data_IF_007303758833
#
_entry.id   IF_007303758833
#
_cell.length_a   1.000
_cell.length_b   1.000
_cell.length_c   1.000
_cell.angle_alpha   90.00
_cell.angle_beta   90.00
_cell.angle_gamma   90.00
#
_symmetry.space_group_name_H-M   'P 1'
#
loop_
_entity.id
_entity.type
_entity.pdbx_description
1 polymer ?
#
# COMPACT_ATOMS: atom_id res chain seq x y z
N UNK A 1 9.71 16.97 -19.56
CA UNK A 1 10.79 16.48 -18.46
C UNK A 1 10.52 16.90 -17.28
N UNK A 2 9.99 15.72 -16.34
CA UNK A 2 9.30 15.25 -14.83
C UNK A 2 10.58 15.10 -14.25
N UNK A 3 10.80 15.86 -13.09
CA UNK A 3 12.27 15.11 -11.66
C UNK A 3 11.13 13.69 -11.23
N UNK A 4 11.80 12.64 -11.43
CA UNK A 4 11.62 11.75 -10.53
C UNK A 4 12.58 11.88 -9.86
N UNK A 5 12.81 12.72 -9.14
CA UNK A 5 13.91 13.07 -7.88
C UNK A 5 13.56 12.15 -7.14
N UNK A 6 14.71 11.26 -5.95
CA UNK A 6 14.26 10.57 -4.96
C UNK A 6 14.25 11.42 -3.96
N UNK A 7 13.33 11.16 -2.77
CA UNK A 7 12.75 11.97 -1.86
C UNK A 7 14.16 12.24 -1.33
N UNK A 8 13.47 13.56 -1.00
CA UNK A 8 15.21 14.37 -0.24
C UNK A 8 15.58 13.32 1.26
N UNK A 9 16.65 13.52 1.93
CA UNK A 9 16.72 13.61 2.94
C UNK A 9 15.90 14.16 4.17
N UNK A 10 15.19 15.23 3.42
CA UNK A 10 14.67 16.12 4.38
C UNK A 10 12.93 15.37 4.55
N UNK A 11 12.90 15.08 3.13
CA UNK A 11 11.47 14.42 3.03
C UNK A 11 11.55 13.53 3.93
N UNK A 12 12.14 12.22 4.22
CA UNK A 12 12.23 11.36 5.08
C UNK A 12 12.01 11.65 6.85
N UNK A 13 12.95 12.58 6.97
CA UNK A 13 13.12 13.24 8.57
C UNK A 13 11.53 14.18 8.65
N UNK A 14 10.93 15.13 7.53
CA UNK A 14 9.61 15.47 8.00
C UNK A 14 8.59 14.11 8.27
N UNK A 15 8.69 13.20 7.46
CA UNK A 15 7.45 11.99 7.47
C UNK A 15 7.82 11.64 8.84
N UNK A 16 9.36 11.41 9.69
CA UNK A 16 9.57 10.37 10.78
C UNK A 16 8.84 11.64 11.52
N UNK A 17 9.33 12.86 11.89
CA UNK A 17 8.52 13.68 12.53
C UNK A 17 7.12 14.15 12.59
N UNK A 18 6.42 13.79 11.41
CA UNK A 18 5.00 13.53 11.51
C UNK A 18 4.65 12.39 12.20
N UNK A 19 4.90 11.33 11.96
CA UNK A 19 4.60 9.80 12.15
C UNK A 19 5.08 10.00 13.49
N UNK A 20 5.90 10.59 14.05
CA UNK A 20 6.13 10.77 16.10
C UNK A 20 5.02 11.70 16.91
N UNK A 21 4.44 12.32 15.89
CA UNK A 21 3.44 13.57 16.65
C UNK A 21 1.96 12.49 16.62
N UNK A 22 1.56 12.02 15.54
CA UNK A 22 0.21 11.13 15.41
C UNK A 22 0.09 10.15 16.80
N UNK A 23 -1.48 10.02 17.29
CA UNK A 23 -1.62 9.45 18.08
C UNK A 23 -1.50 8.01 18.13
N UNK A 24 -0.76 7.14 18.90
CA UNK A 24 -0.61 6.01 18.94
C UNK A 24 -0.83 4.65 19.85
N UNK A 25 -1.52 3.51 19.48
CA UNK A 25 -2.73 2.63 20.20
C UNK A 25 -2.11 1.10 19.90
N UNK A 26 -2.31 0.52 21.23
CA UNK A 26 -1.87 -0.76 20.93
C UNK A 26 -2.99 -1.68 19.87
N UNK A 27 -2.07 -2.36 18.96
CA UNK A 27 -2.30 -3.24 18.01
C UNK A 27 -2.83 -4.55 18.32
N UNK A 28 -2.90 -5.77 17.62
CA UNK A 28 -2.63 -6.94 17.64
C UNK A 28 -0.92 -7.30 17.39
N UNK A 29 -0.38 -6.45 16.71
CA UNK A 29 0.94 -6.53 16.56
C UNK A 29 2.03 -6.00 17.50
N UNK A 30 3.05 -6.33 18.08
CA UNK A 30 3.86 -5.54 18.42
C UNK A 30 4.28 -4.09 18.28
N UNK A 31 4.77 -3.57 16.72
CA UNK A 31 4.39 -2.12 16.53
C UNK A 31 3.51 -1.74 16.61
N UNK A 32 2.25 -2.01 17.17
CA UNK A 32 0.87 -1.32 17.48
C UNK A 32 0.20 -0.78 16.51
N UNK A 33 -0.59 0.08 16.70
CA UNK A 33 -1.36 1.08 15.43
C UNK A 33 -1.15 2.80 15.60
N UNK A 34 -0.83 3.21 14.46
CA UNK A 34 -1.04 4.82 14.67
C UNK A 34 -1.83 5.40 13.49
N UNK A 35 -2.79 6.34 14.45
CA UNK A 35 -4.09 7.25 13.38
C UNK A 35 -3.36 8.13 12.58
N UNK A 36 -4.13 7.89 11.33
CA UNK A 36 -3.29 8.88 10.51
C UNK A 36 -4.79 9.09 9.50
N UNK A 37 -5.56 10.75 9.38
CA UNK A 37 -5.87 11.00 7.71
C UNK A 37 -8.00 9.82 8.67
N UNK A 38 -7.99 10.17 10.22
CA UNK A 38 -9.16 8.82 10.32
C UNK A 38 -9.06 8.04 10.22
N UNK A 39 -7.86 7.20 10.17
CA UNK A 39 -7.60 5.67 9.68
C UNK A 39 -6.61 5.39 10.66
N UNK A 40 -6.76 3.66 11.57
CA UNK A 40 -5.97 3.56 12.27
C UNK A 40 -5.00 2.43 11.24
N UNK A 41 -3.97 2.64 10.75
CA UNK A 41 -2.95 2.09 10.45
C UNK A 41 -1.55 1.26 10.86
N UNK A 42 -1.43 -0.02 10.60
CA UNK A 42 -0.30 -0.44 11.35
C UNK A 42 1.44 0.37 11.49
N UNK A 43 1.41 0.61 12.48
CA UNK A 43 2.63 1.97 12.32
C UNK A 43 3.98 1.10 11.40
N UNK A 44 4.39 -0.04 11.37
CA UNK A 44 5.31 -0.59 10.27
C UNK A 44 4.98 0.19 9.05
N UNK A 45 3.70 0.16 8.40
CA UNK A 45 3.61 0.51 7.61
C UNK A 45 2.90 1.61 6.98
N UNK A 46 3.06 2.92 7.64
CA UNK A 46 2.39 4.09 7.76
C UNK A 46 3.70 5.02 6.94
N UNK A 47 5.02 4.82 7.03
CA UNK A 47 5.63 5.44 6.09
C UNK A 47 5.96 5.35 4.92
N UNK A 48 5.19 3.79 4.73
CA UNK A 48 4.60 3.41 2.98
C UNK A 48 3.74 4.26 2.63
N UNK A 49 2.30 4.39 3.52
CA UNK A 49 1.04 4.92 3.42
C UNK A 49 1.18 6.24 2.68
N UNK A 50 2.28 6.98 3.30
CA UNK A 50 2.65 8.51 3.55
C UNK A 50 3.26 8.83 1.78
N UNK A 51 3.85 7.73 1.73
CA UNK A 51 5.28 8.16 0.37
C UNK A 51 4.37 7.66 -0.34
N UNK A 52 3.59 6.49 -0.46
CA UNK A 52 2.18 6.42 -1.78
C UNK A 52 1.30 7.65 -1.78
N UNK A 53 1.29 8.15 -0.79
CA UNK A 53 0.39 9.58 -1.10
C UNK A 53 1.11 10.59 -1.69
N UNK A 54 2.01 11.30 -1.17
CA UNK A 54 2.90 11.98 -1.97
C UNK A 54 3.23 11.35 -3.21
N UNK A 55 3.86 10.63 -3.61
CA UNK A 55 4.77 10.53 -4.71
C UNK A 55 3.96 9.50 -5.94
N UNK A 56 2.80 8.76 -5.69
CA UNK A 56 2.39 8.09 -6.45
C UNK A 56 1.52 8.95 -8.02
N UNK A 57 2.07 8.42 -9.00
CA UNK A 57 1.63 9.63 -10.16
C UNK A 57 0.88 8.23 -11.12
N UNK A 58 -0.53 8.20 -10.73
CA UNK A 58 -1.37 7.11 -11.80
C UNK A 58 -1.27 8.23 -13.12
N UNK A 59 -1.39 6.88 -14.28
CA UNK A 59 -1.26 6.74 -15.44
C UNK A 59 -2.69 6.44 -16.05
N UNK A 60 -3.16 6.99 -17.30
CA UNK A 60 -4.63 6.53 -17.57
C UNK A 60 -4.34 5.48 -18.07
N UNK A 61 -3.43 4.45 -18.49
CA UNK A 61 -2.88 3.02 -18.92
C UNK A 61 -2.95 2.20 -17.53
N UNK A 62 -3.34 2.65 -16.50
CA UNK A 62 -3.26 1.86 -15.15
C UNK A 62 -4.35 0.70 -14.94
N UNK A 63 -5.41 0.46 -15.84
CA UNK A 63 -6.33 -0.35 -15.71
C UNK A 63 -6.67 -0.48 -17.22
N UNK A 64 -6.37 -1.37 -18.42
CA UNK A 64 -7.15 -1.54 -19.75
C UNK A 64 -8.11 -3.16 -19.58
N UNK A 65 -9.26 -3.18 -18.87
CA UNK A 65 -9.49 -4.62 -19.06
C UNK A 65 -10.06 -5.49 -20.22
N UNK A 66 -9.84 -5.14 -21.58
CA UNK A 66 -9.67 -4.70 -22.72
C UNK A 66 -9.49 -6.71 -23.44
N UNK A 67 -8.90 -7.48 -22.52
CA UNK A 67 -8.81 -8.73 -22.98
C UNK A 67 -8.67 -9.82 -21.92
N UNK A 68 -9.65 -10.11 -21.07
CA UNK A 68 -9.47 -11.22 -20.75
C UNK A 68 -9.48 -12.61 -21.36
N UNK A 69 -8.23 -12.77 -21.88
CA UNK A 69 -7.70 -14.56 -22.30
C UNK A 69 -7.96 -15.07 -21.30
N UNK A 70 -8.31 -16.22 -22.03
CA UNK A 70 -7.73 -17.89 -20.53
C UNK A 70 -6.98 -17.93 -20.04
N UNK A 71 -5.50 -17.34 -20.41
CA UNK A 71 -3.96 -17.57 -19.90
C UNK A 71 -3.83 -16.55 -19.49
N UNK A 72 -4.74 -15.45 -18.48
CA UNK A 72 -4.55 -14.47 -18.02
C UNK A 72 -3.76 -14.90 -16.55
N UNK A 73 -2.39 -14.36 -16.36
CA UNK A 73 -1.32 -14.98 -15.29
C UNK A 73 -2.41 -14.37 -13.86
N UNK A 74 -3.65 -13.96 -13.38
CA UNK A 74 -4.20 -13.71 -12.42
C UNK A 74 -5.21 -15.21 -12.08
N UNK A 75 -4.79 -16.00 -13.22
CA UNK A 75 -6.16 -17.76 -12.69
C UNK A 75 -4.77 -18.61 -13.25
N UNK A 76 -3.91 -18.73 -13.30
CA UNK A 76 -2.55 -19.66 -13.16
C UNK A 76 -1.42 -19.48 -11.58
N UNK A 77 -1.44 -18.19 -11.13
CA UNK A 77 -0.11 -17.23 -10.14
C UNK A 77 -0.87 -16.79 -8.85
N UNK A 78 0.21 -16.60 -7.76
CA UNK A 78 -0.76 -15.90 -6.87
C UNK A 78 -0.53 -14.12 -6.83
N UNK A 79 -1.53 -14.02 -6.89
CA UNK A 79 -2.56 -12.83 -6.91
C UNK A 79 -1.22 -11.67 -6.45
N UNK A 80 -0.87 -11.95 -4.80
CA UNK A 80 0.10 -10.91 -4.45
C UNK A 80 1.99 -10.64 -5.13
N UNK A 81 2.04 -11.90 -5.96
CA UNK A 81 3.08 -12.19 -7.06
C UNK A 81 2.91 -11.12 -8.12
N UNK A 82 1.49 -10.94 -8.79
CA UNK A 82 1.32 -10.49 -9.91
C UNK A 82 0.80 -8.65 -9.62
N UNK A 83 0.01 -8.25 -8.66
CA UNK A 83 -0.11 -7.36 -7.98
C UNK A 83 0.50 -6.87 -6.93
N UNK A 84 1.61 -5.68 -6.73
CA UNK A 84 1.79 -5.19 -5.98
C UNK A 84 1.18 -4.20 -5.25
N UNK A 85 1.34 -4.67 -3.58
CA UNK A 85 0.50 -3.65 -2.96
C UNK A 85 1.08 -2.93 -2.03
N UNK A 86 1.23 -1.35 -2.95
CA UNK A 86 1.83 -0.29 -2.62
C UNK A 86 2.47 0.05 -1.09
N UNK A 87 1.77 -0.09 -0.17
CA UNK A 87 2.35 0.15 1.00
C UNK A 87 3.40 -0.70 1.92
N UNK A 88 3.36 -2.03 1.34
CA UNK A 88 4.22 -3.10 1.56
C UNK A 88 5.81 -3.15 1.50
N UNK A 89 5.71 -2.77 0.33
CA UNK A 89 7.45 -2.82 -0.32
C UNK A 89 8.03 -1.98 0.04
N UNK A 90 7.71 -0.61 0.75
CA UNK A 90 8.08 0.29 1.32
C UNK A 90 9.20 0.61 2.72
N UNK A 91 10.19 -0.42 2.39
CA UNK A 91 11.38 0.20 3.66
C UNK A 91 11.50 1.79 3.50
N UNK A 92 11.56 2.31 4.66
CA UNK A 92 11.25 3.95 4.96
C UNK A 92 12.22 4.84 4.00
N UNK A 93 11.48 5.58 3.15
CA UNK A 93 11.64 6.94 2.03
C UNK A 93 12.38 6.65 0.84
N UNK A 94 11.78 5.27 0.03
CA UNK A 94 11.79 5.09 -1.24
C UNK A 94 10.30 5.17 -1.75
N UNK A 95 9.75 6.26 -2.76
CA UNK A 95 9.15 5.75 -3.59
C UNK A 95 9.18 4.47 -4.65
N UNK A 96 8.56 3.77 -4.46
CA UNK A 96 9.30 2.51 -5.50
C UNK A 96 9.40 3.09 -7.04
N UNK A 97 10.17 2.83 -7.51
CA UNK A 97 10.30 2.83 -9.48
C UNK A 97 8.96 2.24 -10.03
N UNK A 98 8.02 2.76 -10.24
CA UNK A 98 7.21 2.44 -11.22
C UNK A 98 7.38 2.46 -12.16
N UNK A 99 8.03 2.54 -13.00
CA UNK A 99 8.40 2.94 -14.67
C UNK A 99 8.31 1.74 -15.27
N UNK A 100 9.01 0.88 -14.72
CA UNK A 100 9.65 -0.46 -14.95
C UNK A 100 8.65 -1.41 -15.15
N UNK A 101 6.77 -1.21 -14.89
CA UNK A 101 6.17 -1.76 -15.43
C UNK A 101 5.55 -2.11 -16.90
N UNK A 102 5.44 -2.85 -17.79
CA UNK A 102 4.54 -3.02 -18.44
C UNK A 102 3.31 -2.42 -18.49
N UNK A 103 2.40 -1.59 -19.15
CA UNK A 103 1.27 -1.11 -19.45
C UNK A 103 0.40 -2.48 -20.16
N UNK A 104 -0.91 -3.15 -19.44
CA UNK A 104 -1.75 -2.59 -18.15
C UNK A 104 -0.98 -2.61 -17.08
N UNK A 105 -1.00 -1.37 -16.21
CA UNK A 105 -0.01 -1.82 -14.97
C UNK A 105 -1.35 -1.97 -13.66
N UNK A 106 -1.40 -3.26 -13.51
CA UNK A 106 -2.18 -3.11 -11.89
C UNK A 106 -1.28 -3.72 -10.62
N UNK A 107 -2.36 -2.62 -9.83
CA UNK A 107 -1.20 -2.65 -8.14
C UNK A 107 -2.61 -2.89 -7.20
N UNK A 108 -2.01 -2.71 -6.18
CA UNK A 108 -3.14 -3.21 -4.83
C UNK A 108 -2.85 -2.46 -3.81
N UNK A 109 -3.98 -1.25 -2.52
CA UNK A 109 -3.95 -1.03 -1.70
C UNK A 109 -4.96 -0.88 -1.04
N UNK A 110 -4.57 -0.87 0.56
CA UNK A 110 -5.30 -1.06 1.38
C UNK A 110 -5.54 0.18 2.06
N UNK A 111 -4.86 1.64 1.57
CA UNK A 111 -5.47 2.84 1.73
C UNK A 111 -7.00 3.31 1.61
N UNK A 112 -7.58 3.84 2.73
CA UNK A 112 -9.17 4.31 2.05
C UNK A 112 -9.08 5.55 1.18
N UNK A 113 -10.35 4.94 0.54
CA UNK A 113 -10.42 6.25 -0.63
C UNK A 113 -9.95 7.26 -0.62
N UNK A 114 -10.83 8.22 0.10
CA UNK A 114 -10.54 9.56 0.73
C UNK A 114 -9.13 9.94 1.39
N UNK A 115 -8.14 8.81 1.27
CA UNK A 115 -6.63 9.18 1.66
C UNK A 115 -5.91 8.54 0.45
N UNK A 116 -6.53 8.02 -1.08
CA UNK A 116 -5.91 7.75 -2.03
C UNK A 116 -4.84 9.16 -2.62
N UNK A 117 -4.16 9.26 -3.52
CA UNK A 117 -3.08 9.97 -3.99
C UNK A 117 -4.40 10.94 -5.01
N UNK A 118 -4.04 12.42 -4.87
CA UNK A 118 -4.49 12.90 -5.87
C UNK A 118 -4.78 12.75 -7.07
N UNK A 119 -3.50 12.23 -7.50
CA UNK A 119 -3.56 11.93 -8.95
C UNK A 119 -4.80 11.13 -9.92
N UNK A 120 -4.54 9.80 -8.80
CA UNK A 120 -5.57 8.50 -9.02
C UNK A 120 -6.69 9.28 -9.06
N UNK A 121 -7.52 10.34 -8.36
CA UNK A 121 -8.77 11.30 -8.47
C UNK A 121 -8.97 11.91 -9.62
N UNK A 122 -7.90 11.89 -10.13
CA UNK A 122 -7.85 12.98 -11.42
C UNK A 122 -7.40 12.51 -12.88
N UNK A 123 -6.81 11.37 -12.86
CA UNK A 123 -6.49 10.20 -13.94
C UNK A 123 -7.99 9.63 -14.19
N UNK A 124 -7.96 8.89 -15.38
CA UNK A 124 -8.92 7.95 -16.09
C UNK A 124 -8.75 6.49 -15.62
N UNK A 125 -7.36 6.36 -13.98
CA UNK A 125 -7.06 4.82 -13.64
C UNK A 125 -8.79 4.23 -13.37
N UNK A 126 -8.97 3.18 -13.76
CA UNK A 126 -10.14 2.25 -12.67
C UNK A 126 -9.72 2.03 -11.27
N UNK A 127 -10.40 2.24 -9.92
CA UNK A 127 -10.51 1.59 -9.22
C UNK A 127 -11.53 0.43 -8.37
N UNK A 128 -10.69 -0.65 -8.24
CA UNK A 128 -12.04 -1.55 -8.50
C UNK A 128 -11.70 -1.72 -6.68
N UNK A 129 -12.85 -1.74 -6.10
CA UNK A 129 -13.40 -2.18 -4.50
C UNK A 129 -13.61 -3.64 -4.11
N UNK A 130 -12.83 -4.25 -3.76
CA UNK A 130 -13.30 -5.43 -2.85
C UNK A 130 -14.01 -5.79 -1.16
N UNK A 131 -15.05 -5.73 -1.34
CA UNK A 131 -15.59 -5.68 -0.04
C UNK A 131 -15.56 -7.42 0.77
N UNK A 132 -15.49 -7.32 1.74
CA UNK A 132 -15.63 -8.51 2.47
C UNK A 132 -16.53 -8.44 3.74
N UNK A 133 -17.34 -9.71 4.04
CA UNK A 133 -17.95 -9.44 5.23
C UNK A 133 -17.14 -9.07 6.75
N UNK A 134 -17.38 -8.02 7.24
CA UNK A 134 -16.16 -7.51 8.19
C UNK A 134 -15.83 -8.47 9.50
N UNK A 135 -16.77 -9.17 9.72
CA UNK A 135 -16.65 -10.30 10.65
C UNK A 135 -15.61 -11.15 10.11
N UNK A 136 -15.87 -11.39 9.36
CA UNK A 136 -14.51 -12.30 8.36
C UNK A 136 -12.98 -11.73 8.08
N UNK A 137 -13.23 -10.41 7.89
CA UNK A 137 -12.37 -9.71 7.44
C UNK A 137 -11.38 -9.53 8.95
N UNK A 138 -12.27 -9.49 10.07
CA UNK A 138 -11.38 -9.23 11.30
C UNK A 138 -11.10 -10.87 11.37
N UNK A 139 -11.51 -11.91 11.72
CA UNK A 139 -11.15 -13.22 12.05
C UNK A 139 -9.88 -13.50 10.85
N UNK A 140 -9.85 -13.49 9.90
CA UNK A 140 -8.62 -13.74 8.61
C UNK A 140 -7.77 -12.61 9.27
N UNK A 141 -7.72 -11.34 9.87
CA UNK A 141 -6.49 -10.54 10.21
C UNK A 141 -5.85 -10.80 11.11
N UNK A 142 -6.88 -11.62 12.38
CA UNK A 142 -6.30 -12.32 13.49
C UNK A 142 -5.36 -13.58 13.54
N UNK A 143 -6.02 -14.55 12.27
CA UNK A 143 -4.81 -15.33 11.87
C UNK A 143 -3.86 -15.32 11.40
N UNK A 144 -3.85 -13.79 10.66
CA UNK A 144 -2.27 -13.28 9.66
C UNK A 144 -1.54 -12.74 10.40
N UNK A 145 -1.84 -11.62 11.73
CA UNK A 145 -0.94 -11.29 12.97
C UNK A 145 -0.49 -12.07 13.73
N UNK A 146 -1.14 -13.36 13.80
CA UNK A 146 -0.55 -14.31 14.76
C UNK A 146 0.24 -15.03 14.24
N UNK A 147 0.28 -15.24 12.80
CA UNK A 147 1.06 -16.05 11.82
C UNK A 147 2.68 -15.03 11.95
N UNK A 148 2.55 -14.00 11.39
CA UNK A 148 3.48 -12.67 11.11
C UNK A 148 4.23 -12.89 12.98
N UNK A 149 3.73 -12.42 14.31
CA UNK A 149 4.32 -12.70 15.36
C UNK A 149 4.98 -13.92 15.83
N UNK A 150 4.95 -14.95 15.44
CA UNK A 150 5.27 -16.26 15.66
C UNK A 150 6.32 -16.18 14.63
N UNK A 151 6.51 -15.97 13.04
CA UNK A 151 7.62 -15.48 12.53
C UNK A 151 8.80 -14.69 13.13
N UNK A 152 8.37 -13.69 13.09
CA UNK A 152 9.35 -12.87 13.94
C UNK A 152 9.87 -13.09 15.28
N UNK A 153 8.95 -13.83 15.85
CA UNK A 153 9.72 -14.67 17.07
C UNK A 153 10.70 -15.59 17.06
N UNK A 154 10.55 -16.20 15.78
CA UNK A 154 11.50 -17.36 15.42
C UNK A 154 12.83 -17.15 14.88
N UNK A 155 12.92 -15.57 14.43
CA UNK A 155 13.93 -15.32 13.75
C UNK A 155 14.87 -13.99 14.55
N UNK A 156 14.72 -14.43 15.54
CA UNK A 156 14.95 -13.37 16.74
C UNK A 156 16.49 -14.17 17.36
#
# INVERSE_FOLDING_TARGET
>A
MAENSKPSYDDQQEIEELISSLPKGKGWHSSGLTLYQNFWCHSKFLPGVISFQRHFLARDSDFNPTEANANHPLLSSNPHALVRTLELGQSAGHAPDLSGFADPRLFGTHVPYDSLPYSIRRSRCKVIYICRNPLDVVVSLWHFVAQVDAGDRAGG
#
